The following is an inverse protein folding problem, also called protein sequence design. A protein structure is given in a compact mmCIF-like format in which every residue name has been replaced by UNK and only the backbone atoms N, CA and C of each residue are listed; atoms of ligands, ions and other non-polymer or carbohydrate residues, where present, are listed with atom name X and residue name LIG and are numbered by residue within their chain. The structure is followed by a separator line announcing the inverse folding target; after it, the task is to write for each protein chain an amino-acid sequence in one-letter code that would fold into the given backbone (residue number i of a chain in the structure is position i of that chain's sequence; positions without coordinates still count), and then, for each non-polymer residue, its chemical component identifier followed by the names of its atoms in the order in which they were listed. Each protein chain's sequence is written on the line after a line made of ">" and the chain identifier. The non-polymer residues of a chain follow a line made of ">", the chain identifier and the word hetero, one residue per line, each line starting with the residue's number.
data_IF_343465044327
#
_entry.id   IF_343465044327
#
_cell.length_a   1.000
_cell.length_b   1.000
_cell.length_c   1.000
_cell.angle_alpha   90.00
_cell.angle_beta   90.00
_cell.angle_gamma   90.00
#
_symmetry.space_group_name_H-M   'P 1'
#
loop_
_entity.id
_entity.type
_entity.pdbx_description
1 polymer ?
#
# COMPACT_ATOMS: atom_id res chain seq x y z
N UNK A 1 9.89 25.58 16.74
CA UNK A 1 9.11 25.44 15.88
C UNK A 1 7.86 24.39 16.00
N UNK A 2 6.82 24.77 15.66
CA UNK A 2 5.98 23.77 15.93
C UNK A 2 6.08 22.67 15.23
N UNK A 3 6.42 21.25 14.77
CA UNK A 3 6.04 20.64 13.94
C UNK A 3 4.48 20.37 14.38
N UNK A 4 3.86 20.51 13.05
CA UNK A 4 2.69 20.08 12.68
C UNK A 4 3.00 18.35 13.05
N UNK A 5 2.78 18.08 14.06
CA UNK A 5 2.49 16.60 14.19
C UNK A 5 1.38 15.71 13.74
N UNK A 6 0.94 16.00 12.27
CA UNK A 6 -0.31 15.18 11.86
C UNK A 6 0.09 13.43 11.76
N UNK A 7 -0.55 12.91 12.57
CA UNK A 7 -0.41 12.12 12.52
C UNK A 7 -1.00 11.66 11.16
N UNK A 8 -0.52 9.74 10.93
CA UNK A 8 -0.98 8.94 9.46
C UNK A 8 -2.79 9.32 9.73
N UNK A 9 -2.83 9.17 11.04
CA UNK A 9 -4.78 8.52 11.20
C UNK A 9 -5.17 9.74 10.67
N UNK A 10 -4.47 10.99 11.35
CA UNK A 10 -5.37 12.59 10.94
C UNK A 10 -5.12 12.81 9.46
N UNK A 11 -4.03 12.52 8.58
CA UNK A 11 -4.17 12.45 7.36
C UNK A 11 -4.56 11.57 6.59
N UNK A 12 -5.30 9.96 7.18
CA UNK A 12 -6.28 8.99 7.05
C UNK A 12 -7.79 9.74 6.96
N UNK A 13 -8.02 10.17 8.21
CA UNK A 13 -9.33 11.27 8.02
C UNK A 13 -9.59 12.17 7.34
N UNK A 14 -8.80 13.07 6.73
CA UNK A 14 -8.75 14.39 5.85
C UNK A 14 -9.72 13.59 4.54
N UNK A 15 -8.45 12.24 4.23
CA UNK A 15 -8.84 11.71 2.93
C UNK A 15 -10.54 11.24 2.97
N UNK A 16 -11.07 10.54 3.74
CA UNK A 16 -12.04 10.14 3.99
C UNK A 16 -13.65 11.22 3.92
N UNK A 17 -13.03 12.41 4.20
CA UNK A 17 -13.84 13.40 4.62
C UNK A 17 -15.16 13.17 2.89
N UNK A 18 -16.48 13.65 2.95
CA UNK A 18 -16.92 13.86 1.84
C UNK A 18 -16.59 14.82 0.98
N UNK A 19 -16.35 16.28 1.80
CA UNK A 19 -15.72 17.28 1.09
C UNK A 19 -14.32 17.59 0.58
N UNK A 20 -13.45 16.27 0.58
CA UNK A 20 -12.33 16.08 -0.03
C UNK A 20 -12.38 15.19 -0.70
N UNK A 21 -13.73 14.83 -1.52
CA UNK A 21 -14.11 13.79 -2.98
C UNK A 21 -13.69 14.55 -3.99
N UNK A 22 -13.54 15.80 -4.25
CA UNK A 22 -12.64 16.80 -5.27
C UNK A 22 -11.59 16.54 -5.45
N UNK A 23 -10.38 16.12 -4.06
CA UNK A 23 -9.08 16.03 -4.91
C UNK A 23 -8.85 14.41 -4.79
N UNK A 24 -9.65 13.66 -4.19
CA UNK A 24 -9.40 12.64 -3.57
C UNK A 24 -9.80 11.91 -4.89
N UNK A 25 -10.45 11.93 -5.80
CA UNK A 25 -11.06 11.72 -7.40
C UNK A 25 -10.27 11.78 -8.07
N UNK A 26 -9.28 12.96 -7.85
CA UNK A 26 -7.64 12.67 -9.16
C UNK A 26 -6.72 12.65 -8.54
N UNK A 27 -6.64 12.24 -7.09
CA UNK A 27 -5.52 11.48 -6.52
C UNK A 27 -4.80 10.01 -7.16
N UNK A 28 -3.81 10.07 -7.97
CA UNK A 28 -3.17 8.82 -8.39
C UNK A 28 -1.85 8.39 -7.98
N UNK A 29 -1.18 8.94 -7.01
CA UNK A 29 -0.06 8.74 -5.94
C UNK A 29 -0.08 9.13 -4.83
N UNK A 30 0.30 8.19 -3.64
CA UNK A 30 0.83 8.16 -2.38
C UNK A 30 1.89 7.81 -2.01
N UNK A 31 2.73 9.19 -1.42
CA UNK A 31 3.72 8.60 -0.49
C UNK A 31 3.79 8.71 0.60
N UNK A 32 4.09 7.73 1.61
CA UNK A 32 4.27 7.54 2.88
C UNK A 32 5.62 7.56 3.44
N UNK A 33 6.54 8.26 4.05
CA UNK A 33 7.76 8.36 4.16
C UNK A 33 8.09 8.29 5.71
N UNK A 34 8.32 7.03 6.37
CA UNK A 34 8.88 7.18 7.62
C UNK A 34 7.94 7.37 8.87
N UNK A 35 7.11 6.14 9.15
CA UNK A 35 6.23 6.34 9.63
C UNK A 35 6.15 6.40 11.47
N UNK A 36 5.30 6.83 12.18
CA UNK A 36 5.63 7.32 13.76
C UNK A 36 5.42 5.90 14.43
N UNK A 37 5.74 5.59 15.20
CA UNK A 37 5.90 4.37 15.80
C UNK A 37 4.20 4.14 16.76
N UNK A 38 3.91 5.29 17.03
CA UNK A 38 1.94 4.85 17.56
C UNK A 38 1.58 6.42 17.64
N UNK A 39 0.14 6.31 17.93
CA UNK A 39 -0.49 5.13 17.32
C UNK A 39 -0.62 4.98 15.99
N UNK A 40 -0.97 3.80 15.45
CA UNK A 40 -0.75 2.90 13.86
C UNK A 40 -2.13 2.74 13.23
N UNK A 41 -1.72 3.01 12.12
CA UNK A 41 -3.88 3.09 11.71
C UNK A 41 -3.92 1.43 11.49
N UNK A 42 -4.96 1.08 11.88
CA UNK A 42 -5.69 0.12 11.99
C UNK A 42 -6.22 -0.33 10.43
N UNK A 43 -6.26 -1.91 10.48
CA UNK A 43 -6.54 -2.26 8.69
C UNK A 43 -7.76 -1.47 8.30
N UNK A 44 -8.80 -1.13 9.40
CA UNK A 44 -10.13 -0.56 9.52
C UNK A 44 -9.80 0.94 9.09
N UNK A 45 -8.99 1.58 9.49
CA UNK A 45 -8.58 3.02 8.90
C UNK A 45 -7.93 3.01 7.71
N UNK A 46 -6.86 2.43 7.40
CA UNK A 46 -6.38 2.01 6.09
C UNK A 46 -7.64 1.33 4.75
N UNK A 47 -8.87 0.94 5.01
CA UNK A 47 -9.67 0.73 4.66
C UNK A 47 -10.61 1.68 3.80
N UNK A 48 -11.23 2.35 4.87
CA UNK A 48 -11.66 3.40 4.90
C UNK A 48 -11.26 4.30 4.11
N UNK A 49 -9.66 4.96 4.43
CA UNK A 49 -9.27 5.52 3.39
C UNK A 49 -9.14 5.32 2.08
N UNK A 50 -8.87 4.46 1.71
CA UNK A 50 -8.37 3.98 0.43
C UNK A 50 -9.74 3.67 -0.45
N UNK A 51 -10.39 3.35 0.33
CA UNK A 51 -12.05 3.54 -0.34
C UNK A 51 -12.43 4.34 -0.71
N UNK A 52 -11.92 5.61 -0.62
CA UNK A 52 -12.19 6.96 -1.39
C UNK A 52 -11.52 7.42 -2.59
N UNK A 53 -10.65 6.30 -2.72
CA UNK A 53 -9.23 6.49 -4.14
C UNK A 53 -9.22 5.83 -5.23
N UNK A 54 -10.67 5.62 -5.93
CA UNK A 54 -10.51 4.71 -6.94
C UNK A 54 -8.97 5.01 -7.92
N UNK A 55 -8.76 6.05 -8.01
CA UNK A 55 -8.17 6.55 -9.29
C UNK A 55 -6.40 6.09 -9.23
N UNK A 56 -6.45 5.85 -7.60
CA UNK A 56 -5.08 5.83 -7.07
C UNK A 56 -4.27 4.32 -7.84
N UNK A 57 -3.18 5.28 -8.44
CA UNK A 57 -2.28 4.34 -9.52
C UNK A 57 -0.45 3.85 -8.68
N UNK A 58 -0.40 4.30 -7.57
CA UNK A 58 1.10 4.55 -7.38
C UNK A 58 0.88 4.44 -5.30
N UNK A 59 1.64 3.74 -5.11
CA UNK A 59 1.99 3.96 -3.44
C UNK A 59 2.82 3.29 -3.23
N UNK A 60 3.59 4.51 -2.37
CA UNK A 60 5.31 4.40 -1.69
C UNK A 60 5.19 4.19 -0.53
N UNK A 61 5.35 3.41 -0.08
CA UNK A 61 5.60 2.82 1.73
C UNK A 61 7.09 3.03 1.77
N UNK A 62 7.79 4.38 1.88
CA UNK A 62 9.33 4.31 2.20
C UNK A 62 9.57 4.41 3.12
N UNK A 63 10.73 4.11 4.04
CA UNK A 63 11.50 3.75 5.10
C UNK A 63 10.24 4.00 6.27
N UNK A 64 9.91 2.74 5.94
CA UNK A 64 8.65 2.10 6.87
C UNK A 64 9.21 1.05 7.61
N UNK A 65 9.75 1.08 9.24
CA UNK A 65 10.26 0.27 10.04
C UNK A 65 9.44 -0.55 10.49
N UNK A 66 7.99 -0.58 10.52
CA UNK A 66 6.78 -1.13 11.38
C UNK A 66 6.61 -2.14 10.63
N UNK A 67 6.83 -3.47 10.68
CA UNK A 67 6.26 -4.42 10.14
C UNK A 67 4.46 -4.36 10.35
N UNK A 68 4.21 -4.57 11.11
CA UNK A 68 2.77 -4.54 11.35
C UNK A 68 1.84 -3.94 10.83
N UNK A 69 2.54 -2.15 10.50
CA UNK A 69 1.72 -1.24 9.79
C UNK A 69 1.58 -1.98 7.85
N UNK A 70 2.93 -1.88 7.46
CA UNK A 70 2.35 -2.65 6.33
C UNK A 70 2.19 -3.25 6.21
N UNK A 71 1.93 -4.88 6.87
CA UNK A 71 1.39 -5.98 6.94
C UNK A 71 -0.52 -5.23 7.04
N UNK A 72 -0.68 -4.28 8.06
CA UNK A 72 -2.07 -3.98 8.16
C UNK A 72 -2.62 -3.09 6.63
N UNK A 73 -1.40 -2.55 6.21
CA UNK A 73 -1.71 -2.30 4.91
C UNK A 73 -2.60 -3.26 3.76
N UNK A 74 -1.24 -4.16 3.55
CA UNK A 74 -1.68 -5.26 2.76
C UNK A 74 -2.88 -5.71 2.97
N UNK A 75 -3.60 -6.02 4.52
CA UNK A 75 -4.20 -6.96 4.67
C UNK A 75 -6.13 -6.08 4.26
N UNK A 76 -5.58 -4.61 4.84
CA UNK A 76 -6.86 -3.99 4.27
C UNK A 76 -7.71 -3.69 3.26
N UNK A 77 -7.22 -4.51 2.12
CA UNK A 77 -7.31 -4.94 0.39
C UNK A 77 -8.14 -5.79 0.51
N UNK A 78 -8.02 -7.00 1.60
CA UNK A 78 -8.74 -7.86 2.42
C UNK A 78 -9.90 -7.78 3.58
N UNK A 79 -10.27 -6.40 3.33
CA UNK A 79 -10.72 -6.30 4.76
C UNK A 79 -12.82 -6.60 4.75
N UNK A 80 -12.91 -6.31 3.26
CA UNK A 80 -14.18 -6.70 2.69
C UNK A 80 -14.10 -6.96 1.37
N UNK A 81 -14.51 -8.59 1.64
CA UNK A 81 -14.39 -9.40 0.01
C UNK A 81 -15.38 -8.99 -1.20
N UNK A 82 -16.20 -7.70 -1.04
CA UNK A 82 -16.90 -7.31 -1.71
C UNK A 82 -16.39 -6.20 -2.55
N UNK A 83 -15.67 -5.75 -1.73
CA UNK A 83 -14.94 -4.26 -2.31
C UNK A 83 -13.87 -4.49 -2.89
N UNK A 84 -13.47 -4.05 -4.53
CA UNK A 84 -11.66 -4.36 -4.88
C UNK A 84 -11.40 -3.03 -4.32
N UNK A 85 -10.47 -2.96 -3.52
CA UNK A 85 -10.06 -1.38 -2.49
C UNK A 85 -8.78 -0.97 -4.38
N UNK A 86 -8.66 0.28 -4.06
CA UNK A 86 -7.90 0.96 -4.98
C UNK A 86 -7.64 0.31 -6.46
N UNK A 87 -8.74 -0.12 -7.72
CA UNK A 87 -8.63 -0.78 -8.37
C UNK A 87 -7.73 -0.55 -9.83
N UNK A 88 -6.85 0.53 -9.61
CA UNK A 88 -6.07 1.43 -10.99
C UNK A 88 -4.81 1.27 -10.16
N UNK A 89 -4.67 0.54 -9.13
CA UNK A 89 -3.11 0.49 -8.67
C UNK A 89 -2.72 -0.51 -9.24
N UNK A 90 -1.67 -0.25 -9.64
CA UNK A 90 -0.16 -0.70 -10.73
C UNK A 90 0.69 -1.11 -9.77
N UNK A 91 1.21 0.23 -8.92
CA UNK A 91 3.00 0.44 -8.51
C UNK A 91 2.63 0.36 -7.44
N UNK A 92 3.55 -0.37 -6.37
CA UNK A 92 4.04 -0.42 -4.93
C UNK A 92 5.31 -0.28 -4.76
N UNK A 93 5.94 1.08 -3.91
CA UNK A 93 7.17 1.16 -4.40
C UNK A 93 7.76 1.14 -2.96
N UNK A 94 8.20 0.09 -2.35
CA UNK A 94 8.77 -0.52 -0.29
C UNK A 94 10.15 -0.36 -0.25
N UNK A 95 10.40 0.95 -0.64
CA UNK A 95 11.79 0.57 -0.71
C UNK A 95 12.42 1.27 0.67
N UNK A 96 13.63 0.58 1.43
CA UNK A 96 13.67 0.61 2.66
C UNK A 96 12.98 0.44 3.87
N UNK A 97 11.82 -0.42 3.60
CA UNK A 97 10.92 -0.59 4.33
C UNK A 97 10.56 -2.06 4.63
N UNK A 98 10.16 -2.20 6.17
CA UNK A 98 10.30 -4.02 6.62
C UNK A 98 8.24 -4.44 6.38
N UNK A 99 8.50 -5.58 6.04
CA UNK A 99 7.26 -6.21 5.81
C UNK A 99 7.04 -7.58 5.99
N UNK A 100 5.78 -8.51 6.12
CA UNK A 100 6.16 -10.15 5.74
C UNK A 100 6.34 -10.12 4.38
N UNK A 101 6.82 -10.95 3.90
CA UNK A 101 7.02 -11.81 2.70
C UNK A 101 6.03 -12.19 2.33
N UNK A 102 5.37 -13.60 3.16
CA UNK A 102 4.23 -14.24 2.24
C UNK A 102 3.27 -13.01 2.28
N UNK A 103 2.89 -12.70 3.43
CA UNK A 103 2.17 -11.07 3.42
C UNK A 103 2.03 -10.57 1.93
N UNK A 104 2.77 -10.29 1.83
CA UNK A 104 3.09 -9.54 -0.18
C UNK A 104 2.64 -10.17 -1.15
N UNK A 105 3.63 -11.68 -0.77
CA UNK A 105 3.09 -12.33 -2.44
C UNK A 105 1.96 -12.76 -2.12
N UNK A 106 1.02 -12.80 -0.97
CA UNK A 106 -0.01 -13.64 -0.99
C UNK A 106 -1.28 -12.39 -1.30
N UNK A 107 -1.21 -11.45 -1.36
CA UNK A 107 -1.27 -9.80 -1.66
C UNK A 107 -1.49 -9.59 -3.41
N UNK A 108 -0.32 -10.28 -3.30
CA UNK A 108 0.21 -10.11 -4.89
C UNK A 108 -0.64 -11.10 -5.81
N UNK A 109 -0.70 -12.62 -5.22
CA UNK A 109 -1.46 -13.61 -6.33
C UNK A 109 -2.60 -13.02 -6.31
N UNK A 110 -3.14 -12.41 -4.92
CA UNK A 110 -4.81 -12.29 -5.11
C UNK A 110 -5.38 -10.84 -5.92
N UNK A 111 -4.93 -10.47 -6.31
CA UNK A 111 -4.41 -9.10 -6.91
C UNK A 111 -4.39 -9.60 -8.73
N UNK A 112 -3.73 -10.53 -8.73
CA UNK A 112 -3.79 -11.31 -10.12
C UNK A 112 -4.92 -12.22 -10.33
N UNK A 113 -5.61 -12.81 -9.45
CA UNK A 113 -6.73 -14.23 -9.46
C UNK A 113 -8.09 -13.27 -9.72
N UNK A 114 -8.14 -11.26 -9.32
CA UNK A 114 -9.35 -11.00 -9.74
C UNK A 114 -9.38 -10.24 -10.83
N UNK A 115 -9.41 -10.87 -12.23
CA UNK A 115 -9.78 -10.85 -13.26
C UNK A 115 -8.92 -9.71 -14.06
N UNK A 116 -8.02 -9.74 -13.55
CA UNK A 116 -6.94 -8.55 -14.36
C UNK A 116 -7.13 -6.83 -14.16
N UNK A 117 -7.84 -6.69 -13.47
CA UNK A 117 -8.85 -5.24 -13.42
C UNK A 117 -7.79 -4.55 -12.53
N UNK A 118 -7.31 -5.46 -11.11
CA UNK A 118 -6.84 -4.81 -9.90
C UNK A 118 -5.10 -5.09 -10.15
N UNK A 119 -4.66 -4.94 -10.89
CA UNK A 119 -3.09 -6.48 -11.42
C UNK A 119 -2.08 -5.32 -10.84
N UNK A 120 -1.12 -5.35 -9.78
CA UNK A 120 -0.16 -5.14 -9.71
C UNK A 120 1.13 -5.05 -10.87
N UNK A 121 1.16 -3.91 -12.02
CA UNK A 121 2.58 -4.27 -12.88
C UNK A 121 3.57 -4.39 -12.16
N UNK A 122 4.46 -3.62 -11.51
CA UNK A 122 5.23 -3.95 -10.52
C UNK A 122 5.52 -3.34 -9.28
N UNK A 123 6.64 -3.84 -8.60
CA UNK A 123 7.06 -3.71 -7.08
C UNK A 123 7.98 -3.31 -7.14
N UNK A 124 9.16 -2.10 -6.14
CA UNK A 124 10.44 -1.93 -5.97
C UNK A 124 9.97 -2.51 -4.40
N UNK A 125 11.51 -3.41 -4.00
CA UNK A 125 11.81 -4.11 -3.01
C UNK A 125 13.27 -3.73 -2.87
N UNK A 126 13.33 -4.27 -1.19
CA UNK A 126 14.66 -3.74 -0.74
C UNK A 126 16.31 -4.93 -1.22
N UNK A 127 17.15 -4.79 -1.39
CA UNK A 127 18.20 -5.37 -1.76
C UNK A 127 18.45 -6.65 -0.57
N UNK A 128 18.69 -7.97 -1.04
CA UNK A 128 18.68 -8.76 0.05
C UNK A 128 17.56 -9.28 0.36
N UNK A 129 16.38 -8.22 0.48
CA UNK A 129 15.20 -8.89 1.21
C UNK A 129 14.42 -9.87 0.70
N UNK A 130 14.56 -10.47 -0.58
CA UNK A 130 13.91 -11.43 -0.96
C UNK A 130 15.29 -12.42 -1.12
N UNK A 131 15.12 -13.86 -1.45
CA UNK A 131 16.28 -14.72 -2.00
C UNK A 131 16.19 -14.92 -3.43
N UNK A 132 17.24 -14.74 -4.02
CA UNK A 132 16.89 -14.80 -5.84
C UNK A 132 15.94 -16.30 -6.19
N UNK A 133 15.52 -17.07 -5.52
CA UNK A 133 14.52 -18.08 -5.93
C UNK A 133 12.88 -17.47 -6.13
N UNK A 134 12.98 -16.79 -4.61
CA UNK A 134 11.88 -15.71 -4.34
C UNK A 134 11.17 -15.11 -5.26
N UNK A 135 12.30 -13.93 -5.92
CA UNK A 135 12.85 -12.80 -7.00
C UNK A 135 12.18 -13.45 -8.32
N UNK A 136 12.64 -14.51 -8.51
CA UNK A 136 12.40 -15.16 -9.79
C UNK A 136 11.24 -15.30 -9.90
N UNK A 137 10.20 -16.32 -8.76
CA UNK A 137 9.16 -16.47 -9.07
C UNK A 137 8.17 -15.02 -8.75
N UNK A 138 8.33 -14.22 -7.83
CA UNK A 138 7.61 -12.89 -7.99
C UNK A 138 7.74 -12.33 -9.87
N UNK A 139 8.77 -12.88 -10.57
CA UNK A 139 9.12 -11.57 -11.40
C UNK A 139 8.42 -12.54 -12.81
N UNK A 140 7.68 -13.69 -12.72
CA UNK A 140 7.03 -14.78 -13.23
C UNK A 140 5.67 -13.81 -13.19
N UNK A 141 5.33 -12.80 -12.79
CA UNK A 141 3.96 -11.82 -12.98
C UNK A 141 3.61 -10.60 -12.10
N UNK A 142 4.91 -10.12 -11.50
CA UNK A 142 5.15 -8.67 -11.82
C UNK A 142 6.50 -8.34 -11.59
N UNK A 143 6.49 -6.90 -12.26
CA UNK A 143 7.62 -6.71 -12.65
C UNK A 143 8.67 -5.89 -11.14
N UNK A 144 9.48 -6.59 -11.05
CA UNK A 144 10.09 -6.34 -9.56
C UNK A 144 11.56 -5.39 -10.19
N UNK A 145 11.66 -4.10 -8.95
CA UNK A 145 13.11 -3.53 -9.02
C UNK A 145 13.47 -3.75 -7.69
N UNK A 146 14.72 -4.05 -7.72
CA UNK A 146 15.63 -4.21 -6.27
C UNK A 146 16.37 -2.58 -6.31
N UNK A 147 16.77 -2.21 -5.19
CA UNK A 147 17.26 -0.78 -4.58
C UNK A 147 18.04 -1.04 -3.71
#
# INVERSE_FOLDING_TARGET
>A
MFAVDTSLITCFAYVSLPSSRAITTYLTSITIIGLPADPLPTTFDIWSTFSHLPNLEKISLLKCRVTIMINNFFLAFKYEPATVLCPRLKGLDLQDSYYDRQVLRDFLRERREEDGVANIEWIRVVEGFFSEEMLEELRGYVKVFVD
#
